data_IF_214647925310
#
_entry.id   IF_214647925310
#
_cell.length_a   1.000
_cell.length_b   1.000
_cell.length_c   1.000
_cell.angle_alpha   90.00
_cell.angle_beta   90.00
_cell.angle_gamma   90.00
#
_symmetry.space_group_name_H-M   'P 1'
#
loop_
_entity.id
_entity.type
_entity.pdbx_description
1 polymer ?
#
# COMPACT_ATOMS: atom_id res chain seq x y z
N UNK A 1 7.01 -12.35 8.95
CA UNK A 1 7.91 -12.73 7.74
C UNK A 1 7.63 -11.50 7.01
N UNK A 2 8.69 -10.96 7.23
CA UNK A 2 9.28 -9.77 6.77
C UNK A 2 10.01 -9.43 5.20
N UNK A 3 9.11 -9.31 4.36
CA UNK A 3 9.49 -8.49 2.66
C UNK A 3 10.13 -7.27 3.05
N UNK A 4 11.30 -7.14 2.40
CA UNK A 4 11.89 -5.86 2.23
C UNK A 4 12.22 -5.83 0.73
N UNK A 5 11.97 -4.26 0.00
CA UNK A 5 12.16 -4.28 -1.59
C UNK A 5 13.78 -4.31 -2.10
N UNK A 6 14.66 -4.78 -0.77
CA UNK A 6 15.69 -4.79 -1.35
C UNK A 6 16.37 -6.20 -0.81
N UNK A 7 15.76 -6.52 0.00
CA UNK A 7 16.74 -7.97 0.63
C UNK A 7 15.64 -9.37 0.65
N UNK A 8 14.68 -9.61 0.01
CA UNK A 8 14.05 -10.33 -0.25
C UNK A 8 12.74 -10.95 1.11
N UNK A 9 12.33 -12.16 1.43
CA UNK A 9 11.49 -12.00 2.72
C UNK A 9 11.95 -12.87 3.68
N UNK A 10 12.83 -12.54 4.50
CA UNK A 10 12.52 -13.54 6.18
C UNK A 10 11.49 -13.82 6.85
N UNK A 11 11.52 -14.75 7.20
CA UNK A 11 10.71 -15.86 8.36
C UNK A 11 11.66 -15.77 9.48
N UNK A 12 11.28 -14.65 10.31
CA UNK A 12 12.25 -14.03 11.60
C UNK A 12 10.91 -14.90 13.20
N UNK A 13 11.64 -15.58 13.54
CA UNK A 13 11.12 -16.17 14.82
C UNK A 13 12.20 -16.35 16.20
N UNK A 14 11.58 -16.78 17.33
CA UNK A 14 11.80 -16.70 18.52
C UNK A 14 11.49 -18.22 18.63
N UNK A 15 12.11 -19.45 18.40
CA UNK A 15 11.93 -20.66 19.25
C UNK A 15 11.60 -20.72 21.11
N UNK A 16 12.66 -19.98 21.66
CA UNK A 16 12.16 -19.86 23.18
C UNK A 16 11.89 -18.68 23.47
N UNK A 17 11.20 -18.49 24.47
CA UNK A 17 11.00 -17.32 25.19
C UNK A 17 12.12 -16.80 25.70
N UNK A 18 12.30 -15.34 25.46
CA UNK A 18 13.63 -14.80 25.60
C UNK A 18 15.13 -15.26 25.24
N UNK A 19 14.97 -16.36 24.55
CA UNK A 19 16.12 -16.44 23.41
C UNK A 19 16.75 -15.91 22.74
N UNK A 20 17.69 -16.05 21.57
CA UNK A 20 18.01 -15.27 20.44
C UNK A 20 17.13 -15.49 19.75
N UNK A 21 16.69 -15.06 18.71
CA UNK A 21 16.12 -15.09 17.19
C UNK A 21 17.03 -16.12 16.18
N UNK A 22 16.12 -16.67 15.29
CA UNK A 22 16.44 -16.84 14.24
C UNK A 22 15.68 -16.94 12.99
N UNK A 23 16.35 -16.73 11.50
CA UNK A 23 15.85 -16.32 10.45
C UNK A 23 15.93 -17.07 9.72
N UNK A 24 14.70 -17.61 8.46
CA UNK A 24 15.64 -18.18 7.44
C UNK A 24 14.85 -17.21 6.06
N UNK A 25 16.12 -16.88 5.58
CA UNK A 25 15.77 -15.84 4.64
C UNK A 25 15.90 -16.82 2.92
N UNK A 26 14.55 -15.82 2.29
CA UNK A 26 14.72 -16.08 1.00
C UNK A 26 14.88 -14.86 0.42
N UNK A 27 16.08 -15.04 -0.51
CA UNK A 27 16.57 -13.84 -1.40
C UNK A 27 15.54 -13.31 -2.44
N UNK A 28 15.54 -12.56 -3.20
CA UNK A 28 15.29 -11.89 -4.60
C UNK A 28 14.18 -11.96 -5.16
N UNK A 29 13.19 -12.04 -3.70
CA UNK A 29 11.53 -11.77 -3.82
C UNK A 29 11.16 -10.60 -4.56
N UNK A 30 10.78 -10.33 -6.05
CA UNK A 30 10.42 -9.63 -6.39
C UNK A 30 8.63 -8.53 -5.55
N UNK A 31 8.40 -7.48 -5.37
CA UNK A 31 6.99 -7.36 -4.77
C UNK A 31 6.38 -6.56 -5.94
N UNK A 32 5.06 -6.45 -5.84
CA UNK A 32 4.40 -7.59 -4.62
C UNK A 32 4.18 -8.73 -4.40
N UNK A 33 3.98 -9.28 -3.41
CA UNK A 33 4.32 -10.69 -2.92
C UNK A 33 3.36 -11.12 -2.21
N UNK A 34 2.98 -12.25 -2.15
CA UNK A 34 2.05 -12.91 -1.17
C UNK A 34 3.05 -14.23 -0.31
N UNK A 35 2.50 -13.85 1.19
CA UNK A 35 2.73 -14.56 2.21
C UNK A 35 1.49 -15.50 2.52
N UNK A 36 1.92 -16.44 3.52
CA UNK A 36 0.90 -17.28 4.18
C UNK A 36 1.45 -17.67 5.52
N UNK A 37 1.18 -17.51 6.86
CA UNK A 37 1.30 -18.43 7.93
C UNK A 37 0.15 -18.83 8.61
N UNK A 38 0.59 -20.46 8.55
CA UNK A 38 -0.30 -21.50 9.22
C UNK A 38 0.28 -21.77 10.57
N UNK A 39 -0.57 -21.58 11.57
CA UNK A 39 -0.57 -22.13 12.99
C UNK A 39 -0.98 -23.52 13.48
N UNK A 40 -0.70 -24.71 13.53
CA UNK A 40 -1.07 -26.17 13.88
C UNK A 40 -0.57 -26.60 15.53
N UNK A 41 -1.37 -26.18 16.49
CA UNK A 41 -0.94 -25.87 18.23
C UNK A 41 0.27 -25.68 18.07
N UNK A 42 1.42 -25.30 18.31
CA UNK A 42 2.59 -24.63 18.59
C UNK A 42 3.75 -25.19 16.85
N UNK A 43 2.98 -25.82 16.34
CA UNK A 43 3.87 -26.23 14.60
C UNK A 43 3.42 -24.30 14.24
N UNK A 44 4.69 -24.23 13.44
CA UNK A 44 4.24 -23.12 12.35
C UNK A 44 4.62 -23.16 10.93
N UNK A 45 3.99 -22.86 10.10
CA UNK A 45 4.54 -23.61 8.42
C UNK A 45 4.33 -21.70 7.97
N UNK A 46 5.62 -21.47 7.17
CA UNK A 46 5.55 -20.03 6.65
C UNK A 46 5.79 -20.23 4.93
N UNK A 47 5.07 -20.29 4.24
CA UNK A 47 4.81 -20.57 2.75
C UNK A 47 4.74 -18.59 1.88
N UNK A 48 5.61 -18.89 1.02
CA UNK A 48 5.05 -17.66 -0.21
C UNK A 48 4.82 -17.77 -1.39
N UNK A 49 4.41 -16.71 -2.26
CA UNK A 49 3.47 -16.95 -3.05
C UNK A 49 4.04 -16.24 -4.61
N UNK A 50 3.83 -15.84 -5.60
CA UNK A 50 3.77 -15.11 -6.75
C UNK A 50 2.31 -14.38 -6.98
N UNK A 51 1.47 -15.43 -7.37
CA UNK A 51 0.52 -15.10 -7.76
C UNK A 51 -0.94 -15.51 -7.00
N UNK A 52 -0.61 -15.81 -5.23
CA UNK A 52 -1.50 -16.08 -4.10
C UNK A 52 -2.19 -17.31 -4.10
N UNK A 53 -2.00 -18.40 -5.62
CA UNK A 53 -2.32 -19.30 -5.33
C UNK A 53 -1.84 -20.84 -5.44
N UNK A 54 -0.27 -20.73 -6.07
CA UNK A 54 0.65 -21.69 -5.93
C UNK A 54 1.36 -21.62 -4.62
N UNK A 55 1.11 -22.13 -3.94
CA UNK A 55 2.29 -21.63 -2.52
C UNK A 55 3.77 -22.62 -2.04
N UNK A 56 4.43 -21.87 -2.37
CA UNK A 56 6.44 -22.58 -1.73
C UNK A 56 6.75 -22.65 -0.47
N UNK A 57 6.94 -23.36 0.31
CA UNK A 57 7.09 -23.31 1.83
C UNK A 57 8.92 -23.05 1.69
N UNK A 58 8.49 -22.37 3.02
CA UNK A 58 10.20 -21.36 3.56
C UNK A 58 10.44 -22.40 4.74
N UNK A 59 11.27 -23.82 3.92
CA UNK A 59 11.15 -24.47 5.13
C UNK A 59 12.60 -24.55 5.98
N UNK A 60 11.60 -25.10 7.00
CA UNK A 60 12.59 -24.76 8.40
C UNK A 60 13.03 -26.69 8.95
N UNK A 61 14.04 -26.65 9.15
CA UNK A 61 13.82 -27.74 9.54
C UNK A 61 15.46 -28.24 10.84
N UNK A 62 14.67 -28.94 12.26
CA UNK A 62 13.51 -29.64 12.24
C UNK A 62 12.44 -28.27 12.14
N UNK A 63 11.31 -29.08 11.93
CA UNK A 63 10.22 -28.57 12.00
C UNK A 63 9.85 -27.79 12.96
N UNK A 64 9.28 -26.51 13.12
CA UNK A 64 8.98 -25.46 13.90
C UNK A 64 8.17 -26.05 14.85
N UNK A 65 8.31 -26.04 16.47
CA UNK A 65 7.93 -26.11 17.44
C UNK A 65 8.18 -24.26 17.63
N UNK A 66 7.01 -23.65 18.45
CA UNK A 66 7.38 -22.98 19.70
C UNK A 66 6.30 -22.99 20.35
N UNK A 67 6.27 -23.24 21.48
CA UNK A 67 5.50 -23.07 22.88
C UNK A 67 4.93 -21.52 22.94
N UNK A 68 3.16 -21.47 22.30
CA UNK A 68 2.74 -20.12 22.49
C UNK A 68 1.18 -20.80 23.08
N UNK A 69 0.31 -19.69 23.91
CA UNK A 69 -0.77 -19.56 24.44
C UNK A 69 -1.12 -20.21 23.23
N UNK A 70 -2.91 -20.60 24.05
CA UNK A 70 -3.59 -20.72 23.38
C UNK A 70 -5.02 -19.93 22.85
N UNK A 71 -4.62 -18.59 22.80
CA UNK A 71 -4.32 -17.63 22.18
C UNK A 71 -3.68 -16.45 22.20
N UNK A 72 -3.73 -16.15 20.66
CA UNK A 72 -2.56 -15.31 20.80
C UNK A 72 -2.62 -14.06 19.43
N UNK A 73 -2.28 -12.67 19.29
CA UNK A 73 -2.47 -12.12 18.20
C UNK A 73 -1.69 -12.29 16.77
N UNK A 74 -2.49 -11.66 15.86
CA UNK A 74 -1.95 -12.31 14.58
C UNK A 74 -2.48 -10.86 13.79
N UNK A 75 -1.72 -10.11 13.07
CA UNK A 75 -1.20 -8.95 12.53
C UNK A 75 -0.35 -8.80 11.26
N UNK A 76 -0.32 -7.90 10.64
CA UNK A 76 0.42 -7.19 9.91
C UNK A 76 1.35 -6.09 10.31
N UNK A 77 2.74 -5.92 10.44
CA UNK A 77 3.24 -4.79 10.99
C UNK A 77 4.47 -4.25 10.03
N UNK A 78 4.64 -3.16 10.03
CA UNK A 78 5.73 -2.23 9.06
C UNK A 78 6.68 -2.14 10.37
N UNK A 79 7.73 -1.89 9.82
CA UNK A 79 9.29 -1.32 10.84
C UNK A 79 9.85 -1.04 9.69
N UNK A 80 10.44 0.57 10.15
CA UNK A 80 11.25 1.36 9.46
C UNK A 80 12.68 0.81 9.42
N UNK A 81 12.95 -0.22 11.06
CA UNK A 81 14.21 -0.40 11.29
C UNK A 81 15.23 0.75 11.57
N UNK A 82 15.05 1.90 12.14
CA UNK A 82 15.55 2.83 12.28
C UNK A 82 14.34 4.05 12.91
N UNK A 83 14.61 4.44 14.19
CA UNK A 83 13.83 5.12 14.73
C UNK A 83 13.70 6.90 14.29
N UNK A 84 14.51 7.42 13.81
CA UNK A 84 14.46 8.59 12.22
C UNK A 84 13.78 8.22 11.63
N UNK A 85 13.28 7.40 10.61
CA UNK A 85 12.45 6.85 9.71
C UNK A 85 11.38 6.62 9.54
N UNK A 86 10.30 7.36 9.26
CA UNK A 86 9.28 7.14 8.99
C UNK A 86 9.25 6.31 7.56
N UNK A 87 8.32 4.98 7.70
CA UNK A 87 8.35 4.07 7.16
C UNK A 87 6.14 3.70 6.66
N UNK A 88 6.54 3.43 4.76
CA UNK A 88 4.62 3.11 5.18
C UNK A 88 5.03 1.51 4.10
N UNK A 89 3.75 0.71 4.50
CA UNK A 89 3.69 -0.49 3.49
C UNK A 89 2.15 -0.41 3.00
N UNK A 90 1.85 -1.04 1.85
CA UNK A 90 0.85 -1.64 1.74
C UNK A 90 0.63 -2.99 1.57
N UNK A 91 -0.52 -3.31 2.37
CA UNK A 91 -0.96 -5.31 2.74
C UNK A 91 -2.90 -4.86 1.89
N UNK A 92 -2.57 -5.69 0.68
CA UNK A 92 -3.78 -6.18 0.32
C UNK A 92 -3.95 -7.35 0.26
N UNK A 93 -5.66 -7.76 0.32
CA UNK A 93 -6.28 -8.97 0.44
C UNK A 93 -5.84 -9.95 1.19
N UNK A 94 -5.87 -9.27 2.05
CA UNK A 94 -5.53 -9.60 3.62
C UNK A 94 -6.87 -10.65 3.91
N UNK A 95 -6.58 -11.84 4.08
CA UNK A 95 -7.67 -13.46 4.36
C UNK A 95 -7.22 -13.83 6.06
N UNK A 96 -7.62 -13.99 6.46
CA UNK A 96 -7.22 -15.21 7.84
C UNK A 96 -8.71 -16.58 7.19
N UNK A 97 -7.90 -17.51 8.34
CA UNK A 97 -8.63 -19.06 8.71
C UNK A 97 -8.82 -19.02 9.68
N UNK A 98 -9.91 -20.21 9.93
CA UNK A 98 -9.58 -20.63 11.71
C UNK A 98 -10.20 -19.96 12.72
N UNK A 99 -9.98 -20.21 14.11
CA UNK A 99 -10.74 -19.37 14.93
C UNK A 99 -10.49 -17.92 15.41
N UNK A 100 -9.97 -17.20 14.50
CA UNK A 100 -9.82 -15.88 14.36
C UNK A 100 -10.92 -15.26 14.85
N UNK A 101 -10.95 -14.41 15.81
CA UNK A 101 -11.83 -13.40 16.00
C UNK A 101 -11.48 -11.87 16.90
N UNK A 102 -13.01 -11.16 16.87
CA UNK A 102 -12.14 -9.61 17.57
C UNK A 102 -12.14 -8.63 16.07
N UNK A 103 -12.49 -7.12 16.19
CA UNK A 103 -12.38 -6.61 14.77
C UNK A 103 -10.50 -6.48 14.94
N UNK A 104 -10.51 -5.67 13.61
CA UNK A 104 -9.05 -5.30 13.32
C UNK A 104 -8.64 -3.98 14.08
N UNK A 105 -7.48 -4.02 14.74
CA UNK A 105 -7.10 -2.71 15.48
C UNK A 105 -5.69 -2.46 14.93
N UNK A 106 -5.72 -1.13 14.96
CA UNK A 106 -4.25 -0.73 14.21
C UNK A 106 -3.63 -0.07 15.59
N UNK A 107 -2.10 -0.40 15.91
CA UNK A 107 -1.49 0.25 17.10
C UNK A 107 0.18 0.57 16.53
N UNK A 108 0.55 2.35 17.34
CA UNK A 108 1.59 2.34 16.60
C UNK A 108 2.64 1.78 18.14
N UNK A 109 3.64 1.78 17.82
CA UNK A 109 4.60 1.24 18.58
C UNK A 109 5.99 2.41 18.38
N UNK A 110 6.16 3.14 19.04
CA UNK A 110 7.38 4.03 19.28
C UNK A 110 7.06 5.34 18.98
N UNK A 111 7.37 6.40 17.89
CA UNK A 111 6.89 7.63 17.55
C UNK A 111 5.94 8.05 16.79
N UNK A 112 4.82 8.41 16.94
CA UNK A 112 3.51 8.30 16.75
C UNK A 112 3.75 8.63 15.02
N UNK A 113 3.49 7.95 14.48
CA UNK A 113 3.54 7.84 13.02
C UNK A 113 2.54 8.79 12.19
N UNK A 114 2.64 9.92 11.23
CA UNK A 114 2.00 10.79 11.15
C UNK A 114 0.79 9.95 10.30
N UNK A 115 -0.66 10.09 10.45
CA UNK A 115 -1.16 9.89 9.94
C UNK A 115 -1.52 10.46 8.32
N UNK A 116 -1.23 9.37 7.13
CA UNK A 116 -1.39 9.87 6.36
C UNK A 116 -2.47 10.69 5.78
N UNK A 117 -2.53 10.79 4.74
CA UNK A 117 -3.33 11.54 4.15
C UNK A 117 -4.70 11.00 4.23
N UNK A 118 -5.76 11.33 4.07
CA UNK A 118 -7.12 10.69 4.10
C UNK A 118 -7.43 10.31 2.96
N UNK A 119 -7.99 9.27 1.94
CA UNK A 119 -8.28 8.52 1.04
C UNK A 119 -9.59 9.60 0.40
N UNK A 120 -9.05 10.21 -0.53
CA UNK A 120 -9.75 11.42 -1.46
C UNK A 120 -9.46 11.03 -2.77
N UNK A 121 -10.59 11.31 -3.50
CA UNK A 121 -10.67 11.20 -4.92
C UNK A 121 -10.19 12.26 -5.46
N UNK A 122 -9.40 12.52 -6.66
CA UNK A 122 -8.90 13.96 -7.29
C UNK A 122 -9.54 13.80 -8.34
N UNK A 123 -9.75 15.20 -8.76
CA UNK A 123 -10.04 15.68 -10.53
C UNK A 123 -9.27 16.95 -10.38
N UNK A 124 -9.27 16.90 -11.80
CA UNK A 124 -8.86 17.96 -13.00
C UNK A 124 -9.84 18.47 -13.91
N UNK A 125 -9.95 20.19 -13.62
CA UNK A 125 -10.70 21.28 -14.73
C UNK A 125 -9.70 21.38 -15.39
N UNK A 126 -10.08 21.68 -16.81
CA UNK A 126 -9.14 22.38 -17.60
C UNK A 126 -10.32 23.37 -18.30
N UNK A 127 -9.86 24.77 -18.74
CA UNK A 127 -10.49 25.86 -18.79
C UNK A 127 -10.38 26.50 -20.30
N UNK A 128 -10.77 26.68 -21.56
CA UNK A 128 -10.32 27.55 -22.24
C UNK A 128 -10.28 28.73 -22.60
N UNK A 129 -9.65 29.64 -23.50
CA UNK A 129 -9.79 30.69 -23.66
C UNK A 129 -11.56 31.93 -23.91
N UNK A 130 -12.98 30.72 -23.98
CA UNK A 130 -13.97 30.71 -24.43
C UNK A 130 -14.92 30.65 -23.41
N UNK A 131 -14.07 30.16 -22.11
CA UNK A 131 -14.47 30.04 -20.83
C UNK A 131 -15.48 28.67 -20.54
N UNK A 132 -15.35 27.77 -21.97
CA UNK A 132 -15.45 25.92 -21.65
C UNK A 132 -14.76 25.52 -20.86
N UNK A 133 -15.38 24.49 -20.44
CA UNK A 133 -14.48 23.69 -18.98
C UNK A 133 -15.31 22.19 -19.00
N UNK A 134 -14.12 20.85 -18.72
CA UNK A 134 -14.09 19.74 -18.70
C UNK A 134 -13.38 19.64 -17.55
N UNK A 135 -14.14 18.54 -17.16
CA UNK A 135 -13.52 18.04 -15.80
C UNK A 135 -13.32 16.40 -15.83
N UNK A 136 -12.60 15.96 -15.71
CA UNK A 136 -11.74 14.91 -15.34
C UNK A 136 -11.53 14.70 -13.78
N UNK A 137 -12.16 13.15 -13.31
CA UNK A 137 -11.91 12.42 -11.91
C UNK A 137 -10.87 11.39 -12.15
N UNK A 138 -9.81 11.09 -11.30
CA UNK A 138 -9.10 10.01 -11.43
C UNK A 138 -9.97 8.65 -10.96
N UNK A 139 -9.35 7.47 -11.50
CA UNK A 139 -10.01 6.53 -11.48
C UNK A 139 -9.64 5.62 -10.27
N UNK A 140 -9.31 6.28 -9.61
CA UNK A 140 -8.41 5.81 -8.20
C UNK A 140 -9.30 6.42 -7.47
N UNK A 141 -10.09 6.30 -6.92
CA UNK A 141 -10.69 6.98 -5.88
C UNK A 141 -10.32 7.31 -4.33
N UNK A 142 -8.76 6.49 -4.12
CA UNK A 142 -8.09 6.39 -3.21
C UNK A 142 -6.79 7.23 -3.39
N UNK A 143 -6.20 7.88 -4.91
CA UNK A 143 -5.29 8.36 -5.25
C UNK A 143 -4.52 8.84 -4.08
N UNK A 144 -5.10 9.61 -3.29
CA UNK A 144 -4.64 10.74 -2.13
C UNK A 144 -3.40 9.77 -1.19
N UNK A 145 -3.68 8.62 -0.60
CA UNK A 145 -3.41 7.52 -0.16
C UNK A 145 -2.59 6.57 -0.72
N UNK A 146 -1.63 7.00 -1.89
CA UNK A 146 -0.43 6.20 -2.33
C UNK A 146 0.19 6.51 -2.01
N UNK A 147 1.52 5.56 -1.87
CA UNK A 147 2.94 5.90 -0.88
C UNK A 147 3.90 6.20 -2.06
N UNK A 148 3.68 5.91 -3.57
CA UNK A 148 4.36 6.56 -4.43
C UNK A 148 3.48 7.45 -5.61
N UNK A 149 5.00 7.76 -6.71
CA UNK A 149 4.17 8.82 -7.37
C UNK A 149 3.32 7.95 -8.49
N UNK A 150 2.23 8.13 -8.72
CA UNK A 150 1.00 7.61 -9.77
C UNK A 150 1.40 8.92 -10.60
N UNK A 151 1.09 8.09 -11.80
CA UNK A 151 1.03 9.17 -13.11
C UNK A 151 -0.01 8.96 -13.43
N UNK A 152 -0.83 10.32 -13.62
CA UNK A 152 -2.39 10.45 -14.14
C UNK A 152 -2.45 10.38 -15.59
N UNK A 153 -2.27 9.54 -17.00
CA UNK A 153 -2.82 9.98 -17.51
C UNK A 153 -4.02 10.20 -17.88
N UNK A 154 -4.80 11.50 -18.84
CA UNK A 154 -5.67 11.92 -19.20
C UNK A 154 -5.81 11.92 -20.48
N UNK A 155 -6.80 10.56 -21.55
CA UNK A 155 -6.80 11.07 -22.75
C UNK A 155 -7.58 12.79 -22.84
N UNK A 156 -7.45 13.19 -23.94
CA UNK A 156 -7.56 14.30 -24.60
C UNK A 156 -9.05 13.98 -24.88
N UNK A 157 -9.88 12.89 -25.38
CA UNK A 157 -11.17 12.98 -25.68
C UNK A 157 -11.95 12.80 -24.25
N UNK A 158 -11.42 12.51 -22.94
CA UNK A 158 -12.01 12.78 -21.78
C UNK A 158 -12.02 14.69 -21.82
N UNK A 159 -11.51 15.25 -22.31
CA UNK A 159 -11.59 16.58 -22.13
C UNK A 159 -12.40 17.63 -23.22
N UNK A 160 -13.44 16.51 -23.77
CA UNK A 160 -14.16 16.88 -24.72
C UNK A 160 -15.14 18.07 -24.33
N UNK A 161 -15.35 19.54 -25.31
CA UNK A 161 -16.04 20.52 -25.54
C UNK A 161 -15.22 22.12 -25.38
N UNK A 162 -14.04 21.42 -24.43
CA UNK A 162 -12.63 22.80 -24.22
C UNK A 162 -11.94 22.33 -25.91
N UNK A 163 -11.10 23.93 -26.24
CA UNK A 163 -10.42 23.83 -27.17
C UNK A 163 -9.16 23.95 -26.43
N UNK A 164 -8.37 22.64 -26.52
CA UNK A 164 -7.09 22.52 -25.92
C UNK A 164 -5.58 23.13 -26.57
N UNK A 165 -6.11 24.00 -27.77
CA UNK A 165 -5.09 24.60 -28.39
C UNK A 165 -5.01 26.15 -27.42
N UNK A 166 -6.00 26.41 -26.64
CA UNK A 166 -6.34 27.85 -25.84
C UNK A 166 -6.35 27.77 -24.91
N UNK A 167 -6.09 26.76 -23.88
CA UNK A 167 -6.53 26.72 -22.47
C UNK A 167 -5.87 27.74 -21.52
N UNK A 168 -6.68 28.31 -20.75
CA UNK A 168 -6.21 29.65 -19.92
C UNK A 168 -5.91 29.09 -18.36
N UNK A 169 -6.57 27.84 -17.61
CA UNK A 169 -6.75 27.51 -16.56
C UNK A 169 -6.10 25.67 -16.44
N UNK A 170 -5.91 25.80 -15.41
CA UNK A 170 -6.12 24.14 -14.66
C UNK A 170 -6.15 24.58 -13.57
N UNK A 171 -7.13 23.78 -12.89
CA UNK A 171 -7.69 23.08 -11.58
C UNK A 171 -7.28 22.11 -11.06
N UNK A 172 -6.42 21.35 -10.01
CA UNK A 172 -6.62 20.48 -9.67
C UNK A 172 -6.76 20.46 -8.28
N UNK A 173 -7.86 19.49 -7.89
CA UNK A 173 -8.85 19.39 -6.49
C UNK A 173 -8.74 17.91 -6.20
N UNK A 174 -8.99 18.37 -4.65
CA UNK A 174 -9.15 17.06 -3.89
C UNK A 174 -10.85 16.76 -3.93
N UNK A 175 -11.70 15.77 -3.48
CA UNK A 175 -12.55 15.46 -3.65
C UNK A 175 -13.62 15.79 -4.25
N UNK A 176 -14.69 16.25 -4.27
CA UNK A 176 -15.90 16.41 -5.34
C UNK A 176 -15.93 17.81 -6.19
N UNK A 177 -15.57 18.42 -7.09
CA UNK A 177 -15.74 18.82 -8.25
C UNK A 177 -17.38 19.86 -8.09
N UNK A 178 -18.21 18.40 -7.84
CA UNK A 178 -19.35 19.06 -8.44
C UNK A 178 -20.54 18.95 -6.80
N UNK A 179 -19.67 18.82 -5.99
CA UNK A 179 -20.09 18.74 -4.38
C UNK A 179 -19.18 18.93 -3.28
N UNK A 180 -18.81 20.55 -3.83
CA UNK A 180 -17.71 20.64 -3.15
C UNK A 180 -17.75 20.81 -1.09
N UNK A 181 -17.48 19.99 -0.35
CA UNK A 181 -17.34 20.15 1.24
C UNK A 181 -15.94 19.75 1.10
N UNK A 182 -15.93 20.31 2.81
CA UNK A 182 -14.90 19.95 3.71
C UNK A 182 -14.79 18.53 3.77
N UNK A 183 -13.56 17.60 3.60
CA UNK A 183 -13.49 16.19 3.68
C UNK A 183 -12.01 16.05 4.15
N UNK A 184 -11.14 14.97 4.12
CA UNK A 184 -9.99 14.77 4.27
C UNK A 184 -9.17 15.85 4.51
N UNK A 185 -8.05 15.13 5.42
CA UNK A 185 -6.90 15.97 5.59
C UNK A 185 -5.55 15.33 4.98
N UNK A 186 -4.82 16.47 4.59
CA UNK A 186 -3.46 15.91 4.72
C UNK A 186 -2.76 16.81 3.47
N UNK A 187 -1.63 16.43 2.85
CA UNK A 187 -0.81 17.08 1.47
C UNK A 187 -0.40 16.25 0.23
N UNK A 188 -0.98 16.52 -0.45
CA UNK A 188 -0.90 16.45 -2.13
C UNK A 188 0.31 17.05 -2.81
N UNK A 189 1.22 16.25 -3.02
CA UNK A 189 2.68 16.52 -4.04
C UNK A 189 2.05 16.24 -5.62
N UNK A 190 2.32 17.51 -6.32
CA UNK A 190 1.89 17.25 -7.68
C UNK A 190 3.05 17.66 -8.31
N UNK A 191 3.84 16.90 -8.99
CA UNK A 191 4.64 17.32 -10.47
C UNK A 191 4.70 16.89 -11.71
N UNK A 192 6.03 17.28 -12.25
CA UNK A 192 5.59 17.17 -13.84
C UNK A 192 4.39 17.44 -14.36
N UNK A 193 4.18 18.78 -14.57
CA UNK A 193 2.50 18.81 -15.76
C UNK A 193 2.76 18.49 -17.06
N UNK A 194 2.55 17.89 -17.49
CA UNK A 194 2.66 17.87 -19.33
C UNK A 194 1.68 17.24 -20.33
N UNK A 195 1.57 17.68 -21.20
CA UNK A 195 0.77 17.53 -22.41
C UNK A 195 1.21 16.79 -23.77
N UNK A 196 1.05 16.11 -24.46
CA UNK A 196 1.36 15.54 -25.39
C UNK A 196 1.06 13.89 -26.21
N UNK A 197 1.40 13.38 -27.24
CA UNK A 197 1.73 12.09 -27.09
C UNK A 197 2.69 11.59 -25.81
N UNK A 198 2.08 10.23 -25.19
CA UNK A 198 2.93 9.97 -24.34
C UNK A 198 5.06 9.80 -24.90
N UNK A 199 5.74 10.07 -24.20
CA UNK A 199 7.07 9.65 -24.53
C UNK A 199 6.50 7.89 -23.88
N UNK A 200 7.24 6.99 -25.11
CA UNK A 200 6.91 5.68 -25.04
C UNK A 200 8.13 5.84 -23.50
N UNK A 201 7.87 4.62 -22.41
CA UNK A 201 8.33 3.98 -21.29
C UNK A 201 10.53 3.74 -21.77
#
# INVERSE_FOLDING_TARGET
LTPTPSHGLSFQRRPTADAASANTDVADIALPHWVKLTRTGNVFAAQQSEDGETWTDIVVSPALDIAMAANVYIGLAVCSHDTAIVTGAEFSNVSTTGNVTGAWQTAEIGIAQPAGNSAEAMYVTIEDSAGKSATVVNADAAITVRPSWQEWAIPFGDLAGVNLSRVTKMVVGVGSKASPKAGGAGTVYVDDIGFGSPIAP
#
